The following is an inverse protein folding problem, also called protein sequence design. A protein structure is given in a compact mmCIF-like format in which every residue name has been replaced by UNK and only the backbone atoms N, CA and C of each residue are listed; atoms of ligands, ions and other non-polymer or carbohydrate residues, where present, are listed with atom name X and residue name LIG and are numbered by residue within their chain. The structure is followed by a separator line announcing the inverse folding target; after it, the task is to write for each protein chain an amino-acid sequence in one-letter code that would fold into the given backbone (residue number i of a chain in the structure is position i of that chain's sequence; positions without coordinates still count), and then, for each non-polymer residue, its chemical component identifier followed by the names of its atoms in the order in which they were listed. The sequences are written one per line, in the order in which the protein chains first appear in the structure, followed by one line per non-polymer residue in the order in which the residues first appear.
data_IF_359267148969
#
_entry.id   IF_359267148969
#
_cell.length_a   1.000
_cell.length_b   1.000
_cell.length_c   1.000
_cell.angle_alpha   90.00
_cell.angle_beta   90.00
_cell.angle_gamma   90.00
#
_symmetry.space_group_name_H-M   'P 1'
#
loop_
_entity.id
_entity.type
_entity.pdbx_description
1 polymer ?
#
# COMPACT_ATOMS: atom_id res chain seq x y z
N UNK A 1 -9.27 23.99 10.73
CA UNK A 1 -10.05 22.86 10.52
C UNK A 1 -10.10 22.56 9.25
N UNK A 2 -9.39 22.06 8.61
CA UNK A 2 -9.70 20.89 7.59
C UNK A 2 -11.08 20.10 7.29
N UNK A 3 -11.94 20.72 6.86
CA UNK A 3 -12.87 20.09 6.33
C UNK A 3 -12.77 18.67 5.85
N UNK A 4 -13.91 18.02 6.59
CA UNK A 4 -13.99 16.25 5.76
C UNK A 4 -14.23 15.90 4.45
N UNK A 5 -14.80 17.34 3.92
CA UNK A 5 -15.03 17.13 2.26
C UNK A 5 -13.54 17.44 1.57
N UNK A 6 -13.01 17.82 2.38
CA UNK A 6 -11.52 17.64 0.73
C UNK A 6 -11.06 16.67 0.50
N UNK A 7 -11.25 15.59 1.48
CA UNK A 7 -10.77 13.93 1.64
C UNK A 7 -11.43 13.28 0.33
N UNK A 8 -12.84 13.43 0.65
CA UNK A 8 -13.65 13.55 -0.82
C UNK A 8 -13.47 13.75 -1.92
N UNK A 9 -12.79 15.40 -1.73
CA UNK A 9 -12.55 15.76 -3.28
C UNK A 9 -11.78 15.12 -4.33
N UNK A 10 -10.75 15.38 -3.11
CA UNK A 10 -9.28 14.84 -3.47
C UNK A 10 -9.48 13.39 -3.93
N UNK A 11 -10.12 11.88 -3.12
CA UNK A 11 -10.23 10.83 -3.31
C UNK A 11 -11.26 11.13 -4.44
N UNK A 12 -12.45 11.64 -5.16
CA UNK A 12 -13.18 11.57 -6.57
C UNK A 12 -11.69 12.21 -7.46
N UNK A 13 -10.77 13.03 -7.42
CA UNK A 13 -9.81 13.02 -8.20
C UNK A 13 -8.73 12.23 -8.69
N UNK A 14 -8.71 11.44 -7.52
CA UNK A 14 -7.84 9.97 -7.49
C UNK A 14 -8.66 9.17 -8.61
N UNK A 15 -9.71 8.58 -8.53
CA UNK A 15 -10.77 7.88 -9.05
C UNK A 15 -10.77 8.71 -10.30
N UNK A 16 -11.57 9.54 -10.83
CA UNK A 16 -11.38 9.80 -12.30
C UNK A 16 -10.08 10.34 -12.99
N UNK A 17 -8.60 10.26 -11.88
CA UNK A 17 -7.34 10.03 -12.97
C UNK A 17 -7.17 8.22 -13.01
N UNK A 18 -7.77 7.48 -12.26
CA UNK A 18 -7.70 6.15 -12.43
C UNK A 18 -8.60 5.71 -13.36
N UNK A 19 -8.90 5.92 -13.55
CA UNK A 19 -10.54 5.56 -14.42
C UNK A 19 -10.24 5.94 -15.95
N UNK A 20 -10.05 7.43 -16.04
CA UNK A 20 -10.11 8.26 -17.58
C UNK A 20 -8.77 8.43 -18.21
N UNK A 21 -7.50 8.74 -17.27
CA UNK A 21 -5.75 8.45 -17.60
C UNK A 21 -5.16 7.22 -17.31
N UNK A 22 -5.84 5.89 -17.06
CA UNK A 22 -4.91 5.02 -16.70
C UNK A 22 -4.85 4.08 -18.41
N UNK A 23 -3.81 3.67 -18.36
CA UNK A 23 -4.02 3.22 -19.65
C UNK A 23 -4.73 1.80 -20.12
N UNK A 24 -5.63 2.02 -21.18
CA UNK A 24 -6.84 1.37 -21.87
C UNK A 24 -6.18 -0.14 -21.88
N UNK A 25 -7.02 -0.97 -20.81
CA UNK A 25 -6.28 -2.62 -21.00
C UNK A 25 -6.43 -3.25 -21.98
N UNK A 26 -5.04 -3.30 -22.91
CA UNK A 26 -4.72 -3.66 -23.96
C UNK A 26 -5.05 -5.13 -23.34
N UNK A 27 -5.70 -6.17 -25.06
CA UNK A 27 -6.03 -7.14 -24.90
C UNK A 27 -5.09 -8.34 -24.51
N UNK A 28 -3.76 -8.48 -23.98
CA UNK A 28 -2.53 -8.84 -23.13
C UNK A 28 -2.77 -9.04 -21.59
N UNK A 29 -4.53 -9.03 -20.86
CA UNK A 29 -4.45 -8.83 -19.77
C UNK A 29 -4.48 -10.68 -18.53
N UNK A 30 -4.53 -11.22 -20.15
CA UNK A 30 -4.44 -12.88 -19.46
C UNK A 30 -2.95 -13.04 -18.60
N UNK A 31 -2.26 -11.90 -18.86
CA UNK A 31 -0.88 -12.66 -18.68
C UNK A 31 -0.56 -11.89 -17.31
N UNK A 32 -1.66 -10.33 -16.86
CA UNK A 32 -1.00 -9.71 -15.27
C UNK A 32 -1.07 -10.80 -14.29
N UNK A 33 -2.18 -11.73 -14.29
CA UNK A 33 -2.38 -12.45 -12.86
C UNK A 33 -1.20 -13.44 -13.13
N UNK A 34 -0.60 -14.16 -13.57
CA UNK A 34 0.45 -15.10 -14.04
C UNK A 34 1.75 -14.10 -13.57
N UNK A 35 1.55 -12.76 -14.11
CA UNK A 35 2.80 -11.77 -13.55
C UNK A 35 2.89 -11.76 -11.95
N UNK A 36 2.02 -11.18 -11.88
CA UNK A 36 1.53 -11.30 -10.51
C UNK A 36 2.19 -12.04 -9.24
N UNK A 37 1.55 -13.30 -9.83
CA UNK A 37 2.05 -14.97 -9.39
C UNK A 37 3.28 -15.15 -9.36
N UNK A 38 4.10 -14.73 -10.45
CA UNK A 38 5.57 -14.30 -10.65
C UNK A 38 6.14 -14.00 -9.56
N UNK A 39 5.61 -12.79 -9.70
CA UNK A 39 5.97 -11.55 -8.30
C UNK A 39 6.22 -12.14 -6.88
N UNK A 40 5.07 -12.47 -6.83
CA UNK A 40 4.80 -13.25 -5.05
C UNK A 40 5.42 -14.84 -4.90
N UNK A 41 5.81 -15.66 -5.63
CA UNK A 41 6.15 -16.95 -5.82
C UNK A 41 7.22 -17.62 -6.41
N UNK A 42 8.15 -16.41 -6.78
CA UNK A 42 9.91 -16.83 -7.51
C UNK A 42 9.71 -17.63 -8.53
N UNK A 43 9.24 -17.61 -9.74
CA UNK A 43 11.12 -17.70 -10.90
C UNK A 43 10.43 -16.07 -10.83
N UNK A 44 11.60 -15.23 -10.36
CA UNK A 44 12.45 -13.64 -10.96
C UNK A 44 12.93 -13.74 -12.07
N UNK A 45 13.04 -14.84 -12.92
CA UNK A 45 14.11 -14.76 -13.77
C UNK A 45 12.76 -14.01 -15.25
N UNK A 46 13.58 -12.92 -15.36
CA UNK A 46 13.53 -11.81 -16.79
C UNK A 46 12.33 -10.75 -16.17
N UNK A 47 12.54 -10.54 -14.59
CA UNK A 47 11.64 -9.36 -13.88
C UNK A 47 13.01 -8.46 -13.70
N UNK A 48 12.80 -7.35 -13.70
CA UNK A 48 13.68 -6.41 -13.11
C UNK A 48 13.31 -6.14 -11.72
N UNK A 49 14.65 -6.24 -11.03
CA UNK A 49 14.52 -6.01 -9.83
C UNK A 49 14.17 -4.73 -9.06
N UNK A 50 13.55 -3.57 -10.19
CA UNK A 50 12.73 -2.47 -9.80
C UNK A 50 11.23 -3.04 -8.95
N UNK A 51 11.00 -3.81 -10.18
CA UNK A 51 9.42 -4.06 -10.25
C UNK A 51 8.97 -5.06 -9.36
N UNK A 52 10.35 -6.10 -8.84
CA UNK A 52 10.23 -6.60 -7.75
C UNK A 52 10.00 -5.90 -6.37
N UNK A 53 11.31 -4.99 -6.26
CA UNK A 53 11.31 -4.37 -5.18
C UNK A 53 9.70 -3.08 -4.86
N UNK A 54 9.35 -2.96 -5.95
CA UNK A 54 8.44 -2.03 -5.81
C UNK A 54 7.25 -2.88 -5.47
N UNK A 55 6.84 -4.28 -6.07
CA UNK A 55 5.75 -4.94 -5.81
C UNK A 55 5.74 -5.30 -3.91
N UNK A 56 7.07 -5.72 -3.78
CA UNK A 56 7.54 -6.28 -2.31
C UNK A 56 6.90 -4.78 -1.05
N UNK A 57 7.43 -3.44 -1.57
CA UNK A 57 7.26 -2.66 -1.03
C UNK A 57 5.42 -2.16 -1.21
N UNK A 58 4.91 -2.16 -2.04
CA UNK A 58 3.38 -2.44 -1.97
C UNK A 58 2.91 -3.37 -0.93
N UNK A 59 3.03 -4.07 -0.69
CA UNK A 59 2.82 -5.23 0.93
C UNK A 59 3.44 -4.64 1.82
N UNK A 60 4.76 -3.97 2.19
CA UNK A 60 5.27 -3.34 3.63
C UNK A 60 4.63 -2.07 3.59
N UNK A 61 3.72 -1.02 2.72
CA UNK A 61 2.97 0.10 2.93
C UNK A 61 1.83 -0.31 3.52
N UNK A 62 1.15 -1.28 3.59
CA UNK A 62 -0.28 -1.59 4.32
C UNK A 62 0.44 -1.82 5.65
N UNK A 63 1.48 -2.28 5.90
CA UNK A 63 1.50 -2.69 7.55
C UNK A 63 2.46 -1.60 8.14
N UNK A 64 2.83 -0.68 7.67
CA UNK A 64 3.00 0.67 8.18
C UNK A 64 1.97 1.47 8.51
N UNK A 65 1.10 1.37 6.98
CA UNK A 65 -0.23 1.94 7.51
C UNK A 65 -1.13 1.40 8.69
N UNK A 66 -1.12 0.04 8.64
CA UNK A 66 -2.03 -0.52 9.71
C UNK A 66 -1.07 -0.43 11.43
N UNK A 67 -0.01 -0.01 11.64
CA UNK A 67 0.78 0.42 12.88
C UNK A 67 0.22 1.52 13.02
N UNK A 68 -0.22 2.69 12.51
CA UNK A 68 -0.78 3.99 12.40
C UNK A 68 -1.61 4.12 12.91
N UNK A 69 -2.41 3.30 12.12
CA UNK A 69 -3.85 3.26 11.60
C UNK A 69 -4.99 2.36 12.84
N UNK A 70 -4.09 1.60 13.26
CA UNK A 70 -4.43 0.55 14.82
C UNK A 70 -4.19 1.12 15.95
N UNK A 71 -3.40 1.87 16.26
CA UNK A 71 -2.88 2.79 17.54
C UNK A 71 -4.05 4.03 17.54
N UNK A 72 -4.89 4.48 16.29
CA UNK A 72 -5.83 5.75 16.28
C UNK A 72 -6.94 5.17 15.88
N UNK A 73 -7.12 4.52 16.13
CA UNK A 73 -8.36 3.51 15.03
C UNK A 73 -9.02 2.72 16.27
N UNK A 74 -8.83 2.51 17.18
CA UNK A 74 -9.34 1.52 18.38
C UNK A 74 -10.86 1.43 18.58
N UNK A 75 -11.21 3.11 18.55
CA UNK A 75 -12.73 3.51 18.80
C UNK A 75 -13.53 4.29 17.62
N UNK A 76 -12.90 3.74 16.39
CA UNK A 76 -13.64 3.75 15.34
C UNK A 76 -14.45 2.64 14.73
N UNK A 77 -15.60 3.27 14.29
CA UNK A 77 -16.89 2.91 13.57
C UNK A 77 -16.21 1.58 12.26
N UNK A 78 -14.76 2.28 11.55
CA UNK A 78 -14.37 1.50 10.59
C UNK A 78 -12.56 1.07 10.77
N UNK A 79 -12.71 -0.31 11.47
CA UNK A 79 -11.56 -0.99 11.27
C UNK A 79 -10.43 -0.56 11.00
N UNK A 80 -8.82 0.23 11.58
CA UNK A 80 -8.35 0.47 10.60
C UNK A 80 -7.13 -0.42 9.79
N UNK A 81 -7.50 -1.65 10.82
CA UNK A 81 -7.30 -2.68 9.92
C UNK A 81 -7.23 -3.33 8.29
N UNK A 82 -8.99 -3.03 8.34
CA UNK A 82 -9.71 -2.65 7.08
C UNK A 82 -9.16 -2.53 6.17
N UNK A 83 -8.71 -0.92 6.32
CA UNK A 83 -8.64 0.29 5.58
C UNK A 83 -7.18 0.07 5.09
N UNK A 84 -6.23 -0.57 5.83
CA UNK A 84 -4.85 -1.08 5.53
C UNK A 84 -4.68 -1.90 4.63
N UNK A 85 -5.56 -3.10 5.42
CA UNK A 85 -5.61 -4.01 4.12
C UNK A 85 -6.44 -3.88 2.87
N UNK A 86 -7.18 -2.92 2.72
CA UNK A 86 -8.07 -2.82 1.35
C UNK A 86 -6.52 -1.60 0.66
N UNK A 87 -6.28 -0.90 1.23
CA UNK A 87 -4.83 -0.40 0.60
C UNK A 87 -4.10 -1.06 0.01
N UNK A 88 -3.96 -2.39 0.34
CA UNK A 88 -2.84 -2.97 -0.19
C UNK A 88 -3.76 -3.94 -1.71
N UNK A 89 -4.68 -3.85 -2.10
CA UNK A 89 -5.56 -4.04 -3.32
C UNK A 89 -6.06 -2.33 -3.60
N UNK A 90 -6.27 -1.65 -3.27
CA UNK A 90 -6.66 -0.55 -3.92
C UNK A 90 -5.87 0.38 -4.15
N UNK A 91 -4.66 0.32 -3.72
CA UNK A 91 -4.02 1.67 -3.44
C UNK A 91 -3.99 2.58 -2.30
N UNK A 92 -3.36 3.44 -2.00
CA UNK A 92 -3.68 4.35 -0.60
C UNK A 92 -4.78 5.53 -0.69
N UNK A 93 -5.51 5.25 -2.15
CA UNK A 93 -6.28 6.10 -2.32
C UNK A 93 -7.42 5.39 -0.87
N UNK A 94 -7.73 4.73 -0.62
CA UNK A 94 -8.93 4.04 0.21
C UNK A 94 -8.67 4.13 1.36
N UNK A 95 -7.50 5.43 1.91
CA UNK A 95 -7.21 5.87 3.31
C UNK A 95 -8.01 6.95 3.50
N UNK A 96 -8.07 7.98 1.93
CA UNK A 96 -9.01 8.97 1.91
C UNK A 96 -10.49 8.82 2.24
N UNK A 97 -11.38 8.31 2.18
CA UNK A 97 -12.34 7.88 2.48
C UNK A 97 -12.63 7.26 3.71
N UNK A 98 -11.76 6.62 4.37
CA UNK A 98 -11.43 6.17 5.55
C UNK A 98 -11.15 7.78 6.61
N UNK A 99 -10.41 8.64 6.36
CA UNK A 99 -9.85 9.88 6.70
C UNK A 99 -11.50 10.85 6.59
N UNK A 100 -12.33 10.63 5.92
CA UNK A 100 -13.30 11.40 5.74
C UNK A 100 -14.58 11.28 6.74
N UNK A 101 -14.52 9.74 7.12
CA UNK A 101 -15.66 9.06 7.71
C UNK A 101 -15.37 8.71 9.40
N UNK A 102 -13.79 8.50 9.46
CA UNK A 102 -13.54 9.14 10.71
C UNK A 102 -13.88 10.37 11.87
N UNK A 103 -14.05 10.10 12.94
CA UNK A 103 -14.73 10.83 13.95
C UNK A 103 -13.39 10.96 14.74
N UNK A 104 -13.25 12.19 14.68
CA UNK A 104 -11.88 12.74 15.93
C UNK A 104 -12.96 12.66 17.19
N UNK A 105 -13.19 11.38 17.97
CA UNK A 105 -13.40 10.66 19.45
C UNK A 105 -12.28 11.17 20.57
N UNK A 106 -12.13 11.92 20.85
CA UNK A 106 -10.65 12.08 21.95
C UNK A 106 -11.32 11.51 23.13
N UNK A 107 -12.12 11.07 23.23
CA UNK A 107 -12.00 11.16 24.96
C UNK A 107 -12.36 9.79 25.55
N UNK A 108 -12.05 8.06 24.69
CA UNK A 108 -12.33 6.94 25.39
C UNK A 108 -10.63 6.68 25.29
N UNK A 109 -10.86 5.71 26.53
CA UNK A 109 -10.02 4.91 27.11
C UNK A 109 -9.23 3.93 25.59
N UNK A 110 -7.80 3.82 25.91
CA UNK A 110 -7.30 3.16 25.67
C UNK A 110 -7.16 1.71 25.64
N UNK A 111 -8.00 0.83 24.93
CA UNK A 111 -8.18 -0.62 25.44
C UNK A 111 -7.07 -1.41 25.01
N UNK A 112 -6.28 -1.50 25.14
CA UNK A 112 -5.00 -2.36 24.51
C UNK A 112 -5.59 -3.70 24.07
N UNK A 113 -5.37 -4.09 22.75
CA UNK A 113 -5.70 -4.84 22.13
C UNK A 113 -4.69 -5.92 21.92
N UNK A 114 -4.55 -7.34 21.68
CA UNK A 114 -3.38 -7.88 21.31
C UNK A 114 -3.00 -7.78 20.37
N UNK A 115 -3.86 -7.27 19.17
CA UNK A 115 -3.41 -6.91 17.66
C UNK A 115 -2.28 -5.88 17.75
N UNK A 116 -2.96 -4.86 18.30
CA UNK A 116 -2.46 -3.57 18.53
C UNK A 116 -0.89 -3.38 19.35
N UNK A 117 -0.86 -4.03 20.34
CA UNK A 117 0.54 -4.57 20.91
C UNK A 117 1.56 -5.42 19.84
N UNK A 118 1.36 -6.32 18.86
CA UNK A 118 1.90 -6.62 18.08
C UNK A 118 2.61 -5.69 17.14
N UNK A 119 1.24 -4.74 16.36
CA UNK A 119 2.06 -3.66 15.52
C UNK A 119 2.73 -2.72 16.43
N UNK A 120 2.62 -2.21 17.55
CA UNK A 120 3.25 -1.22 18.11
C UNK A 120 4.56 -1.80 18.58
N UNK A 121 4.66 -3.24 18.85
CA UNK A 121 6.17 -3.55 18.62
C UNK A 121 7.27 -2.91 18.16
N UNK A 122 8.39 -2.85 18.77
CA UNK A 122 9.93 -1.98 18.20
C UNK A 122 10.48 -3.31 16.84
N UNK A 123 9.88 -4.96 17.29
CA UNK A 123 10.46 -5.43 16.38
C UNK A 123 9.44 -5.29 15.13
N UNK A 124 8.27 -5.74 15.15
CA UNK A 124 7.54 -5.22 13.65
C UNK A 124 8.13 -4.16 12.60
N UNK A 125 8.28 -2.83 13.80
CA UNK A 125 9.13 -1.99 13.15
C UNK A 125 10.39 -2.36 12.28
N UNK A 126 11.05 -2.53 13.67
CA UNK A 126 12.86 -3.32 12.54
C UNK A 126 12.55 -4.32 11.77
N UNK A 127 11.97 -5.12 11.57
CA UNK A 127 11.54 -6.09 10.51
C UNK A 127 10.81 -5.08 9.23
N UNK A 128 10.02 -4.57 9.34
CA UNK A 128 9.73 -3.45 8.35
C UNK A 128 10.53 -2.53 7.63
N UNK A 129 11.61 -2.27 8.70
CA UNK A 129 12.59 -1.43 8.32
C UNK A 129 13.66 -1.99 7.70
N UNK A 130 14.46 -2.91 8.30
CA UNK A 130 14.91 -4.07 7.41
C UNK A 130 14.67 -4.64 6.32
N UNK A 131 13.11 -5.10 6.08
CA UNK A 131 12.63 -5.27 4.61
C UNK A 131 12.68 -4.37 4.19
N UNK A 132 12.21 -2.89 3.78
CA UNK A 132 12.31 -1.94 3.09
C UNK A 132 13.74 -1.53 2.90
N UNK A 133 14.44 -2.04 3.54
CA UNK A 133 16.20 -1.50 3.38
C UNK A 133 16.77 -2.78 2.16
N UNK A 134 16.65 -3.71 2.77
CA UNK A 134 16.98 -4.57 1.69
C UNK A 134 16.23 -5.26 0.36
N UNK A 135 14.79 -4.56 0.20
CA UNK A 135 14.38 -4.55 -1.05
C UNK A 135 14.57 -3.36 -1.76
N UNK A 136 15.37 -1.99 -1.16
CA UNK A 136 15.64 -0.99 -1.62
C UNK A 136 17.14 -1.08 -2.40
N UNK A 137 18.24 -2.09 -1.61
CA UNK A 137 19.25 -2.27 -1.96
C UNK A 137 19.46 -3.07 -3.02
N UNK A 138 18.76 -4.02 -2.99
CA UNK A 138 18.04 -5.23 -4.04
C UNK A 138 18.35 -4.48 -5.57
N UNK A 139 17.32 -3.68 -5.34
CA UNK A 139 16.73 -2.83 -6.51
C UNK A 139 17.82 -2.00 -6.94
N UNK A 140 18.40 -1.79 -6.67
CA UNK A 140 20.07 -0.56 -6.51
C UNK A 140 21.02 -1.35 -6.64
N UNK A 141 21.34 -2.49 -6.35
CA UNK A 141 22.09 -3.52 -6.57
C UNK A 141 21.97 -4.09 -8.00
N UNK A 142 20.99 -4.45 -8.54
CA UNK A 142 20.60 -5.53 -9.50
C UNK A 142 19.78 -4.94 -10.67
N UNK A 143 18.76 -3.68 -10.40
CA UNK A 143 18.02 -3.43 -11.17
C UNK A 143 18.52 -2.28 -12.46
N UNK A 144 18.31 -2.58 -13.31
CA UNK A 144 18.19 -1.46 -14.91
C UNK A 144 17.28 -0.45 -14.96
N UNK A 145 17.87 0.78 -14.68
CA UNK A 145 16.58 1.52 -14.52
C UNK A 145 15.68 1.84 -16.44
N UNK A 146 16.77 1.52 -17.18
CA UNK A 146 16.36 1.37 -18.68
C UNK A 146 15.55 0.52 -18.71
N UNK A 147 16.28 -0.69 -18.18
CA UNK A 147 15.19 -2.00 -18.34
C UNK A 147 13.67 -1.82 -17.55
N UNK A 148 13.68 -0.62 -16.97
CA UNK A 148 12.24 -0.44 -16.38
C UNK A 148 11.82 0.54 -16.78
N UNK A 149 12.44 1.63 -17.44
CA UNK A 149 11.44 2.64 -17.90
C UNK A 149 10.81 1.97 -19.11
N UNK A 150 11.35 0.73 -20.00
CA UNK A 150 11.09 0.22 -21.13
C UNK A 150 9.65 -0.42 -21.15
N UNK A 151 9.98 -1.48 -19.72
CA UNK A 151 8.37 -2.11 -19.26
C UNK A 151 7.71 -1.30 -18.59
N UNK A 152 7.81 -0.04 -18.31
CA UNK A 152 7.04 0.94 -17.64
C UNK A 152 6.00 1.42 -19.01
N UNK A 153 6.66 1.24 -20.26
CA UNK A 153 6.39 1.82 -21.11
C UNK A 153 5.65 0.97 -21.93
N UNK A 154 5.68 -0.15 -22.05
CA UNK A 154 5.10 -1.03 -22.55
C UNK A 154 3.79 -1.78 -21.90
N UNK A 155 3.84 -1.56 -20.81
CA UNK A 155 2.49 -2.12 -19.88
C UNK A 155 1.96 -0.59 -19.58
#
# INVERSE_FOLDING_TARGET
MISNKIFWIIWGIFLAYSIFLSPRHNETTKSTSVYIRKLMLGPWNNIDPYVIALFWFLGIWPFVYMSVLLVDGQNQRLNGCLASLLAMALGGFILLPYFALRRSETTKQFRSNLFVRIFESKLVTILLMIAAIGFALYALKFGDIHAFLHEFRTH
#
